data_IF_260878574413
#
_entry.id   IF_260878574413
#
_cell.length_a   1.000
_cell.length_b   1.000
_cell.length_c   1.000
_cell.angle_alpha   90.00
_cell.angle_beta   90.00
_cell.angle_gamma   90.00
#
_symmetry.space_group_name_H-M   'P 1'
#
loop_
_entity.id
_entity.type
_entity.pdbx_description
1 polymer ?
#
# COMPACT_ATOMS: atom_id res chain seq x y z
N UNK A 1 10.17 1.59 23.01
CA UNK A 1 11.42 2.86 22.97
C UNK A 1 11.42 4.19 22.63
N UNK A 2 11.45 5.24 23.32
CA UNK A 2 10.71 6.77 22.86
C UNK A 2 11.88 7.49 22.45
N UNK A 3 11.01 8.42 22.09
CA UNK A 3 12.58 9.85 21.78
C UNK A 3 11.52 10.57 21.83
N UNK A 4 11.87 11.23 22.92
CA UNK A 4 10.72 12.65 23.39
C UNK A 4 9.17 11.61 23.70
N UNK A 5 8.50 12.77 23.10
CA UNK A 5 6.85 12.24 22.58
C UNK A 5 6.82 11.03 21.83
N UNK A 6 7.86 10.91 21.10
CA UNK A 6 7.73 10.16 19.72
C UNK A 6 7.98 8.36 19.59
N UNK A 7 7.25 7.69 19.27
CA UNK A 7 7.18 6.27 19.22
C UNK A 7 7.83 5.83 17.78
N UNK A 8 8.29 4.72 17.69
CA UNK A 8 8.42 3.73 16.63
C UNK A 8 7.19 3.68 16.13
N UNK A 9 6.49 3.55 14.84
CA UNK A 9 5.79 2.90 14.38
C UNK A 9 6.01 2.15 13.26
N UNK A 10 5.40 1.07 13.16
CA UNK A 10 5.70 -0.14 12.00
C UNK A 10 4.98 0.19 11.11
N UNK A 11 5.61 -0.37 9.62
CA UNK A 11 4.72 -0.99 8.62
C UNK A 11 4.53 -2.36 8.71
N UNK A 12 2.98 -2.40 8.31
CA UNK A 12 2.70 -3.70 8.16
C UNK A 12 2.74 -4.53 7.06
N UNK A 13 3.18 -4.05 5.57
CA UNK A 13 3.77 -4.68 4.25
C UNK A 13 4.24 -3.30 3.60
N UNK A 14 5.52 -4.20 3.17
CA UNK A 14 5.72 -2.89 1.84
C UNK A 14 6.20 -3.71 0.75
N UNK A 15 6.53 -3.91 -0.56
CA UNK A 15 7.44 -4.19 -1.35
C UNK A 15 7.30 -3.32 -2.26
N UNK A 16 8.64 -2.65 -2.79
CA UNK A 16 9.09 -2.41 -4.21
C UNK A 16 9.40 -3.24 -5.12
N UNK A 17 9.15 -2.40 -6.48
CA UNK A 17 9.33 -2.94 -7.94
C UNK A 17 10.36 -2.47 -8.65
N UNK A 18 11.63 -2.80 -9.04
CA UNK A 18 12.89 -2.47 -9.77
C UNK A 18 13.17 -0.69 -9.68
N UNK A 19 13.01 -0.78 -8.27
CA UNK A 19 13.37 0.83 -8.09
C UNK A 19 12.42 1.86 -8.35
N UNK A 20 11.30 1.33 -8.99
CA UNK A 20 9.92 2.29 -9.54
C UNK A 20 8.75 2.18 -9.15
N UNK A 21 8.19 1.25 -8.60
CA UNK A 21 7.10 1.12 -7.71
C UNK A 21 6.89 0.82 -6.11
N UNK A 22 6.38 1.37 -5.33
CA UNK A 22 6.23 1.54 -3.84
C UNK A 22 4.92 1.10 -3.91
N UNK A 23 4.70 0.17 -3.04
CA UNK A 23 3.66 -0.52 -2.64
C UNK A 23 3.36 -0.91 -1.05
N UNK A 24 2.34 -0.21 -0.27
CA UNK A 24 2.27 -0.14 0.93
C UNK A 24 1.07 -0.73 1.39
N UNK A 25 0.76 -1.30 2.49
CA UNK A 25 -0.59 -1.98 2.68
C UNK A 25 -0.51 -1.82 4.30
N UNK A 26 -1.40 -0.80 4.80
CA UNK A 26 -1.72 -1.05 6.25
C UNK A 26 -3.10 -2.05 6.47
N UNK A 27 -2.83 -2.84 7.69
CA UNK A 27 -4.08 -3.63 7.82
C UNK A 27 -4.91 -3.37 9.40
N UNK A 28 -5.72 -3.27 9.10
CA UNK A 28 -7.04 -2.73 9.99
C UNK A 28 -7.82 -3.84 10.26
N UNK A 29 -8.52 -3.70 11.62
CA UNK A 29 -9.79 -4.74 11.93
C UNK A 29 -10.82 -4.25 11.42
N UNK A 30 -12.02 -4.38 11.04
CA UNK A 30 -13.06 -4.25 10.57
C UNK A 30 -13.01 -2.37 9.94
N UNK A 31 -13.49 -1.77 10.25
CA UNK A 31 -13.23 -0.20 9.70
C UNK A 31 -12.62 0.82 10.90
N UNK A 32 -11.54 0.42 11.59
CA UNK A 32 -10.38 0.97 12.08
C UNK A 32 -10.11 1.60 10.88
N UNK A 33 -9.42 3.51 11.90
CA UNK A 33 -9.16 4.04 10.59
C UNK A 33 -6.95 3.73 11.45
N UNK A 34 -6.68 4.50 10.53
CA UNK A 34 -5.09 4.74 10.87
C UNK A 34 -4.58 5.90 11.69
N UNK A 35 -4.18 5.86 12.74
CA UNK A 35 -3.77 7.05 13.65
C UNK A 35 -2.86 8.21 12.72
N UNK A 36 -3.07 9.09 13.21
CA UNK A 36 -2.67 10.52 12.49
C UNK A 36 -1.33 10.45 12.26
N UNK A 37 -0.36 10.12 13.04
CA UNK A 37 1.02 10.34 13.12
C UNK A 37 1.70 9.29 11.95
N UNK A 38 1.10 7.86 11.84
CA UNK A 38 0.95 6.79 11.19
C UNK A 38 0.66 6.88 9.08
N UNK A 39 -0.36 8.06 9.47
CA UNK A 39 -1.07 8.25 8.03
C UNK A 39 -0.11 8.84 8.01
N UNK A 40 0.46 10.28 8.34
CA UNK A 40 1.80 11.54 8.35
C UNK A 40 3.01 10.37 7.37
N UNK A 41 3.27 9.59 8.43
CA UNK A 41 4.41 9.10 7.46
C UNK A 41 4.22 8.12 6.60
N UNK A 42 3.33 7.60 6.56
CA UNK A 42 3.05 7.23 5.00
C UNK A 42 2.64 7.97 3.84
N UNK A 43 2.25 9.14 4.20
CA UNK A 43 1.59 10.05 3.05
C UNK A 43 3.31 10.56 2.94
N UNK A 44 4.52 10.98 4.03
CA UNK A 44 5.48 11.30 3.25
C UNK A 44 6.50 10.28 2.31
N UNK A 45 6.28 9.23 2.65
CA UNK A 45 7.34 8.52 2.35
C UNK A 45 6.81 8.44 1.17
N UNK A 46 5.78 8.20 0.51
CA UNK A 46 4.99 7.92 -0.84
C UNK A 46 4.81 9.11 -1.27
N UNK A 47 5.03 10.35 -1.07
CA UNK A 47 5.49 11.71 -1.78
C UNK A 47 6.90 11.41 -2.11
N UNK A 48 7.64 11.20 -1.15
CA UNK A 48 9.50 11.77 -1.23
C UNK A 48 9.30 10.68 -2.87
N UNK A 49 8.88 8.60 -2.52
CA UNK A 49 9.08 8.06 -3.53
C UNK A 49 8.38 8.46 -5.05
N UNK A 50 7.93 9.50 -4.84
CA UNK A 50 7.27 9.45 -6.28
C UNK A 50 7.63 11.07 -6.78
N UNK A 51 8.48 11.54 -5.72
CA UNK A 51 8.91 12.54 -6.48
C UNK A 51 9.47 12.71 -7.94
N UNK A 52 10.61 11.66 -8.23
CA UNK A 52 11.28 11.72 -9.27
C UNK A 52 10.18 10.94 -10.46
N UNK A 53 9.45 11.07 -10.49
CA UNK A 53 8.29 10.76 -11.91
C UNK A 53 8.37 8.69 -11.50
N UNK A 54 8.48 8.73 -10.18
CA UNK A 54 8.27 7.27 -9.89
C UNK A 54 6.65 6.94 -9.14
N UNK A 55 6.36 5.80 -8.99
CA UNK A 55 4.92 5.51 -8.07
C UNK A 55 5.08 4.89 -6.89
N UNK A 56 3.86 5.31 -6.23
CA UNK A 56 3.44 5.02 -5.04
C UNK A 56 2.42 4.81 -4.81
N UNK A 57 1.92 3.83 -3.92
CA UNK A 57 0.12 3.40 -3.75
C UNK A 57 0.25 3.45 -2.12
N UNK A 58 -0.68 3.51 -1.29
CA UNK A 58 -0.83 3.28 -0.26
C UNK A 58 -2.10 3.00 -0.62
N UNK A 59 -2.43 1.09 0.19
CA UNK A 59 -3.69 0.42 0.45
C UNK A 59 -4.10 0.45 1.73
N UNK A 60 -5.49 1.42 2.27
CA UNK A 60 -5.57 0.53 3.70
C UNK A 60 -6.83 -0.41 3.55
N UNK A 61 -6.18 -1.19 4.56
CA UNK A 61 -7.05 -2.90 4.44
C UNK A 61 -7.27 -2.83 5.46
N UNK A 62 -9.00 -3.56 5.26
CA UNK A 62 -9.59 -4.34 6.39
C UNK A 62 -10.01 -5.65 6.46
N UNK A 63 -10.14 -6.26 8.00
CA UNK A 63 -9.80 -7.66 7.59
C UNK A 63 -10.68 -7.76 9.11
N UNK A 64 -11.25 -9.41 8.88
CA UNK A 64 -12.08 -9.59 10.28
C UNK A 64 -11.67 -11.04 10.55
N UNK A 65 -9.90 -11.04 10.47
CA UNK A 65 -9.33 -12.23 10.96
C UNK A 65 -9.56 -11.69 12.50
N UNK A 66 -9.81 -12.94 13.33
CA UNK A 66 -9.84 -13.06 15.00
C UNK A 66 -8.17 -12.70 15.40
N UNK A 67 -8.30 -12.39 16.72
CA UNK A 67 -6.85 -11.75 17.48
C UNK A 67 -6.16 -13.26 17.35
N UNK A 68 -4.72 -13.43 17.14
CA UNK A 68 -4.04 -14.63 17.65
C UNK A 68 -4.19 -15.42 15.97
N UNK A 69 -4.59 -15.19 15.36
CA UNK A 69 -4.77 -16.40 13.81
C UNK A 69 -4.23 -14.99 12.99
N UNK A 70 -3.41 -15.92 11.83
CA UNK A 70 -2.44 -14.91 10.97
C UNK A 70 -3.46 -14.09 10.37
N UNK A 71 -3.05 -13.15 9.44
CA UNK A 71 -4.11 -12.68 8.43
C UNK A 71 -3.75 -12.61 7.27
N UNK A 72 -4.12 -13.02 6.54
CA UNK A 72 -4.06 -12.91 4.82
C UNK A 72 -4.24 -11.78 4.11
N UNK A 73 -3.11 -11.54 4.05
CA UNK A 73 -2.67 -10.04 3.38
C UNK A 73 -3.61 -10.00 2.06
N UNK A 74 -2.88 -10.84 1.16
CA UNK A 74 -3.91 -10.81 -0.40
C UNK A 74 -5.80 -11.23 -0.01
N UNK A 75 -6.20 -11.63 1.00
CA UNK A 75 -7.66 -12.05 1.17
C UNK A 75 -8.24 -9.93 1.86
N UNK A 76 -7.49 -9.46 2.40
CA UNK A 76 -7.81 -8.06 2.67
C UNK A 76 -8.71 -6.97 1.85
N UNK A 77 -9.43 -6.40 2.54
CA UNK A 77 -10.27 -5.70 1.25
C UNK A 77 -9.95 -4.61 1.53
N UNK A 78 -9.35 -4.33 0.44
CA UNK A 78 -8.55 -2.22 0.55
C UNK A 78 -10.21 -1.73 0.82
N UNK A 79 -10.09 -0.75 1.54
CA UNK A 79 -11.07 0.52 1.82
C UNK A 79 -11.21 1.82 1.22
N UNK A 80 -9.74 2.24 1.71
CA UNK A 80 -9.15 3.89 0.47
C UNK A 80 -7.62 3.73 0.46
N UNK A 81 -7.63 3.97 -0.54
CA UNK A 81 -5.69 4.36 -1.04
C UNK A 81 -5.53 5.43 -1.08
N UNK A 82 -3.98 5.83 -0.82
CA UNK A 82 -3.69 7.26 -1.26
C UNK A 82 -2.94 7.13 -2.46
N UNK A 83 -2.70 8.19 -3.32
CA UNK A 83 -2.06 8.33 -4.76
C UNK A 83 -1.94 9.35 -4.71
N UNK A 84 -0.93 9.69 -5.51
CA UNK A 84 -0.50 11.44 -5.70
C UNK A 84 -1.25 12.21 -5.12
N UNK A 85 -1.07 11.92 -3.49
CA UNK A 85 -0.87 13.14 -2.76
C UNK A 85 -2.45 13.62 -2.02
N UNK A 86 -3.66 12.40 -2.86
CA UNK A 86 -4.55 12.36 -2.77
C UNK A 86 -5.55 11.08 -2.06
N UNK A 87 -5.76 11.05 -0.84
CA UNK A 87 -7.08 9.64 -0.69
C UNK A 87 -8.49 9.74 -1.41
N UNK A 88 -8.09 8.45 -1.99
CA UNK A 88 -9.32 7.87 -2.65
C UNK A 88 -9.81 6.64 -1.87
N UNK A 89 -11.63 6.92 -2.23
CA UNK A 89 -12.61 6.19 -1.73
C UNK A 89 -12.43 4.90 -3.03
N UNK A 90 -12.26 3.76 -2.72
CA UNK A 90 -12.68 2.33 -3.31
C UNK A 90 -14.34 2.58 -4.01
N UNK A 91 -14.49 2.65 -5.42
CA UNK A 91 -16.15 2.01 -5.54
C UNK A 91 -16.60 0.36 -5.58
N UNK A 92 -15.70 -0.23 -6.15
CA UNK A 92 -15.65 -1.26 -5.96
C UNK A 92 -15.32 -2.56 -4.85
N UNK A 93 -15.56 -3.32 -4.28
CA UNK A 93 -14.96 -3.82 -2.91
C UNK A 93 -14.14 -4.70 -3.55
N UNK A 94 -12.98 -4.82 -3.52
CA UNK A 94 -11.77 -5.61 -4.02
C UNK A 94 -10.98 -6.26 -3.00
N UNK A 95 -9.78 -7.21 -3.10
CA UNK A 95 -8.89 -7.69 -2.57
C UNK A 95 -8.02 -6.91 -2.65
N UNK A 96 -6.68 -7.22 -1.32
CA UNK A 96 -5.57 -6.39 -1.60
C UNK A 96 -4.88 -6.84 -2.81
N UNK A 97 -4.96 -8.12 -3.25
CA UNK A 97 -4.27 -8.60 -4.10
C UNK A 97 -4.61 -8.19 -5.50
N UNK A 98 -5.82 -8.57 -5.54
CA UNK A 98 -6.29 -7.85 -6.68
C UNK A 98 -6.01 -6.30 -7.05
N UNK A 99 -6.37 -5.40 -6.23
CA UNK A 99 -5.87 -3.96 -6.44
C UNK A 99 -4.66 -3.82 -6.56
N UNK A 100 -3.74 -4.75 -5.79
CA UNK A 100 -2.23 -4.52 -6.14
C UNK A 100 -2.17 -4.59 -7.88
N UNK A 101 -2.67 -6.10 -7.91
CA UNK A 101 -2.50 -6.79 -9.60
C UNK A 101 -2.94 -4.96 -10.49
N UNK A 102 -3.81 -4.94 -10.21
CA UNK A 102 -4.79 -3.45 -11.21
C UNK A 102 -3.58 -2.11 -11.38
N UNK A 103 -3.10 -1.77 -9.72
CA UNK A 103 -1.60 -0.97 -9.57
C UNK A 103 -0.75 -1.23 -10.23
N UNK A 104 -0.33 -2.03 -10.23
CA UNK A 104 0.89 -2.61 -11.11
C UNK A 104 0.52 -2.87 -12.47
N UNK A 105 -0.30 -3.37 -12.96
CA UNK A 105 -0.99 -3.16 -14.43
C UNK A 105 -0.89 -2.37 -15.18
N UNK A 106 -1.62 -0.80 -14.35
CA UNK A 106 -1.36 0.39 -14.89
C UNK A 106 -0.54 1.28 -14.61
N UNK A 107 0.59 0.91 -13.83
CA UNK A 107 1.98 1.07 -14.17
C UNK A 107 2.46 0.87 -15.16
N UNK A 108 2.52 -0.70 -15.15
CA UNK A 108 3.50 -1.17 -16.57
C UNK A 108 3.00 -0.22 -17.65
N UNK A 109 1.15 -0.05 -18.29
CA UNK A 109 0.62 0.75 -19.33
C UNK A 109 1.19 2.20 -19.25
N UNK A 110 1.19 2.81 -18.24
CA UNK A 110 1.80 3.90 -17.89
C UNK A 110 3.42 4.29 -18.47
N UNK A 111 4.08 3.76 -17.92
CA UNK A 111 5.50 3.72 -18.11
C UNK A 111 5.90 1.78 -18.45
N UNK A 112 5.93 1.92 -20.14
CA UNK A 112 5.88 0.52 -20.75
C UNK A 112 8.04 0.37 -20.59
N UNK A 113 8.52 1.65 -20.46
CA UNK A 113 10.12 1.21 -20.95
C UNK A 113 10.33 1.24 -19.13
N UNK A 114 9.98 1.02 -18.37
CA UNK A 114 10.14 0.67 -17.09
C UNK A 114 10.72 -1.19 -17.34
N UNK A 115 9.83 -1.54 -17.99
CA UNK A 115 10.26 -3.32 -18.34
C UNK A 115 9.68 -3.92 -16.57
N UNK A 116 8.62 -3.61 -16.48
CA UNK A 116 8.65 -3.90 -15.01
C UNK A 116 8.27 -5.59 -15.30
N UNK A 117 7.64 -6.36 -16.19
CA UNK A 117 7.36 -7.66 -16.52
C UNK A 117 7.39 -8.26 -15.04
N UNK A 118 5.77 -8.13 -14.56
CA UNK A 118 5.43 -8.00 -12.58
C UNK A 118 4.89 -9.49 -13.40
N UNK A 119 4.12 -9.93 -14.58
CA UNK A 119 3.48 -10.75 -14.83
C UNK A 119 3.82 -12.44 -15.53
N UNK A 120 5.43 -11.72 -16.06
CA UNK A 120 6.10 -12.76 -16.19
C UNK A 120 5.62 -13.79 -15.33
N UNK A 121 6.04 -15.05 -15.43
CA UNK A 121 6.21 -16.12 -15.20
C UNK A 121 7.92 -16.46 -15.18
N UNK A 122 8.62 -16.45 -13.88
CA UNK A 122 10.03 -16.76 -13.59
C UNK A 122 10.06 -17.98 -12.86
N UNK A 123 10.92 -18.88 -13.98
CA UNK A 123 10.99 -20.47 -13.28
C UNK A 123 12.53 -20.23 -12.68
#
# INVERSE_FOLDING_TARGET
MQWGKRMPTDIDAVMEFKNKVLVFWELKYGDAEIPEGQRLLYERIADAWAKDGKEAVLFLCSHMTPSGEDIQLQNAMVTKFYYKGCWREVKEIKTAKERTDDFLYYCEKKHPHWNLNIHETVC
#
